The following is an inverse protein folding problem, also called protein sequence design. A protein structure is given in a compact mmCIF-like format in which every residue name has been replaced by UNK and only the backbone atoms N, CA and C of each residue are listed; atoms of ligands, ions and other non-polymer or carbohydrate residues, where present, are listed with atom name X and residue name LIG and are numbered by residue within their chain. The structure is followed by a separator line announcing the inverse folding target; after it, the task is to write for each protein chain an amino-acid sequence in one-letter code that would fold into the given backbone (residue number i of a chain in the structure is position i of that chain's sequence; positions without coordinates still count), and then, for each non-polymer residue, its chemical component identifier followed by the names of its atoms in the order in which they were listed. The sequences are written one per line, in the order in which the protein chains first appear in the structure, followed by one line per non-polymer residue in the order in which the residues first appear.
data_IF_516094865041
#
_entry.id   IF_516094865041
#
_cell.length_a   1.000
_cell.length_b   1.000
_cell.length_c   1.000
_cell.angle_alpha   90.00
_cell.angle_beta   90.00
_cell.angle_gamma   90.00
#
_symmetry.space_group_name_H-M   'P 1'
#
loop_
_entity.id
_entity.type
_entity.pdbx_description
1 polymer ?
#
# COMPACT_ATOMS: atom_id res chain seq x y z
N UNK A 1 29.56 31.86 -19.42
CA UNK A 1 30.04 30.90 -18.21
C UNK A 1 29.75 29.71 -17.82
N UNK A 2 29.95 28.90 -18.85
CA UNK A 2 29.64 27.25 -18.64
C UNK A 2 29.88 27.01 -17.40
N UNK A 3 29.48 26.10 -16.44
CA UNK A 3 29.26 25.28 -15.41
C UNK A 3 30.70 24.29 -15.21
N UNK A 4 31.70 24.69 -14.30
CA UNK A 4 32.65 23.71 -14.20
C UNK A 4 31.78 22.34 -13.68
N UNK A 5 32.74 20.88 -14.46
CA UNK A 5 31.77 20.00 -14.32
C UNK A 5 32.51 19.35 -12.74
N UNK A 6 31.53 18.80 -11.96
CA UNK A 6 32.25 18.38 -10.27
C UNK A 6 33.18 17.37 -10.34
N UNK A 7 34.35 17.13 -9.94
CA UNK A 7 35.40 16.38 -10.17
C UNK A 7 35.04 15.34 -9.22
N UNK A 8 34.70 14.38 -9.45
CA UNK A 8 35.11 13.17 -8.22
C UNK A 8 36.22 13.22 -7.41
N UNK A 9 35.58 12.28 -6.17
CA UNK A 9 37.26 12.35 -5.31
C UNK A 9 37.59 11.22 -5.38
N UNK A 10 38.89 11.54 -5.58
CA UNK A 10 39.93 10.44 -6.52
C UNK A 10 39.71 9.20 -5.63
N UNK A 11 39.16 8.28 -4.90
CA UNK A 11 39.07 7.07 -3.87
C UNK A 11 38.11 6.35 -3.83
N UNK A 12 37.21 6.44 -4.92
CA UNK A 12 36.45 5.28 -5.67
C UNK A 12 36.40 4.91 -7.09
N UNK A 13 36.45 3.18 -6.74
CA UNK A 13 36.91 2.81 -8.29
C UNK A 13 35.74 2.79 -8.56
N UNK A 14 36.29 2.83 -10.26
CA UNK A 14 35.15 2.99 -10.89
C UNK A 14 33.50 1.24 -11.06
N UNK A 15 32.78 2.22 -10.85
CA UNK A 15 31.61 0.90 -10.99
C UNK A 15 31.38 -0.05 -12.00
N UNK A 16 32.69 -0.19 -13.21
CA UNK A 16 32.68 -0.48 -14.38
C UNK A 16 33.48 -1.77 -13.63
N UNK A 17 34.10 -2.38 -12.81
CA UNK A 17 35.27 -3.19 -12.03
C UNK A 17 34.06 -4.47 -11.21
N UNK A 18 33.02 -3.45 -10.74
CA UNK A 18 32.13 -4.84 -9.71
C UNK A 18 30.96 -5.65 -10.85
N UNK A 19 31.18 -5.53 -12.43
CA UNK A 19 30.66 -6.13 -13.06
C UNK A 19 31.00 -6.90 -13.74
N UNK A 20 32.39 -7.36 -13.47
CA UNK A 20 33.35 -8.34 -14.31
C UNK A 20 33.77 -9.56 -13.70
N UNK A 21 33.06 -10.08 -12.25
CA UNK A 21 32.71 -11.45 -11.67
C UNK A 21 32.36 -12.22 -12.94
N UNK A 22 32.94 -13.74 -13.17
CA UNK A 22 33.01 -14.58 -14.03
C UNK A 22 31.78 -15.74 -13.07
N UNK A 23 30.77 -15.29 -13.36
CA UNK A 23 29.55 -16.11 -12.91
C UNK A 23 28.30 -15.03 -13.03
N UNK A 24 27.69 -14.39 -13.36
CA UNK A 24 26.95 -13.65 -14.04
C UNK A 24 26.17 -14.13 -15.47
N UNK A 25 25.93 -14.84 -15.43
CA UNK A 25 25.12 -15.85 -16.82
C UNK A 25 24.16 -14.76 -17.31
N UNK A 26 23.68 -13.64 -18.02
CA UNK A 26 22.75 -13.22 -18.38
C UNK A 26 22.11 -13.87 -19.72
N UNK A 27 21.54 -15.22 -19.26
CA UNK A 27 20.69 -16.21 -20.22
C UNK A 27 19.63 -15.58 -20.19
N UNK A 28 19.54 -14.96 -21.32
CA UNK A 28 18.49 -14.16 -21.86
C UNK A 28 17.76 -15.55 -22.35
N UNK A 29 16.78 -16.52 -21.54
CA UNK A 29 15.45 -17.63 -22.06
C UNK A 29 14.05 -16.72 -21.76
N UNK A 30 13.53 -16.77 -23.20
CA UNK A 30 12.69 -15.89 -23.18
C UNK A 30 11.49 -17.26 -22.70
N UNK A 31 11.27 -17.07 -21.73
CA UNK A 31 10.29 -17.85 -21.22
C UNK A 31 8.82 -17.44 -21.84
N UNK A 32 8.03 -18.44 -22.47
CA UNK A 32 6.95 -18.32 -23.10
C UNK A 32 6.19 -17.70 -21.75
N UNK A 33 5.53 -16.77 -22.09
CA UNK A 33 4.56 -15.83 -21.47
C UNK A 33 3.51 -17.21 -21.37
N UNK A 34 3.47 -17.79 -20.36
CA UNK A 34 2.54 -19.11 -19.98
C UNK A 34 0.86 -17.86 -19.81
N UNK A 35 -0.23 -18.57 -20.28
CA UNK A 35 -1.35 -18.03 -20.34
C UNK A 35 -1.70 -18.21 -18.81
N UNK A 36 -1.86 -16.65 -18.49
CA UNK A 36 -1.65 -16.34 -17.17
C UNK A 36 -0.89 -17.35 -15.68
N UNK A 37 0.41 -16.65 -15.70
CA UNK A 37 0.74 -17.46 -14.37
C UNK A 37 -0.29 -17.21 -13.69
N UNK A 38 -0.38 -18.34 -12.43
CA UNK A 38 -1.42 -18.35 -11.42
C UNK A 38 -0.95 -17.76 -10.51
N UNK A 39 -1.94 -16.42 -10.27
CA UNK A 39 -1.96 -15.29 -9.56
C UNK A 39 -2.38 -15.73 -8.38
N UNK A 40 -1.55 -15.61 -7.69
CA UNK A 40 -1.24 -16.08 -6.04
C UNK A 40 -1.65 -15.06 -5.51
N UNK A 41 -3.14 -15.57 -4.90
CA UNK A 41 -3.91 -14.50 -3.87
C UNK A 41 -3.37 -14.59 -2.52
N UNK A 42 -3.22 -13.76 -1.81
CA UNK A 42 -2.72 -13.88 -0.14
C UNK A 42 -4.43 -14.86 0.33
N UNK A 43 -3.82 -15.25 1.35
CA UNK A 43 -5.32 -16.11 1.74
C UNK A 43 -5.52 -15.41 2.87
N UNK A 44 -4.69 -14.76 3.46
CA UNK A 44 -5.17 -13.52 4.37
C UNK A 44 -5.08 -11.71 4.04
N UNK A 45 -5.22 -10.99 4.77
CA UNK A 45 -5.20 -9.70 4.10
C UNK A 45 -5.24 -8.79 5.41
N UNK A 46 -4.56 -7.74 5.79
CA UNK A 46 -5.00 -6.95 6.50
C UNK A 46 -5.42 -5.48 6.22
N UNK A 47 -6.62 -5.49 6.24
CA UNK A 47 -7.48 -3.42 6.29
C UNK A 47 -7.08 -3.04 6.71
N UNK A 48 -6.52 -1.18 6.67
CA UNK A 48 -6.25 -0.12 6.93
C UNK A 48 -7.91 0.61 6.10
N UNK A 49 -8.33 1.24 7.39
CA UNK A 49 -9.83 2.23 6.65
C UNK A 49 -9.75 3.62 7.35
N UNK A 50 -9.79 4.25 6.78
CA UNK A 50 -10.24 5.58 7.73
C UNK A 50 -11.60 5.99 7.82
N UNK A 51 -12.08 6.25 9.49
CA UNK A 51 -12.96 7.08 9.54
C UNK A 51 -13.85 5.66 9.59
N UNK A 52 -14.25 4.80 10.86
CA UNK A 52 -15.05 4.01 10.88
C UNK A 52 -16.87 4.28 11.01
N UNK A 53 -16.68 6.00 11.31
CA UNK A 53 -18.16 6.55 11.78
C UNK A 53 -19.22 6.55 10.33
N UNK A 54 -18.50 6.90 9.08
CA UNK A 54 -19.26 6.34 7.66
C UNK A 54 -19.60 5.21 7.66
N UNK A 55 -19.26 4.24 8.13
CA UNK A 55 -19.14 2.55 7.74
C UNK A 55 -20.03 1.80 8.79
N UNK A 56 -20.21 2.74 10.34
CA UNK A 56 -21.09 2.27 11.34
C UNK A 56 -22.20 2.52 10.82
N UNK A 57 -22.45 3.97 10.60
CA UNK A 57 -23.96 5.03 10.00
C UNK A 57 -24.55 3.89 9.14
N UNK A 58 -23.79 2.94 7.64
CA UNK A 58 -24.68 2.56 7.34
C UNK A 58 -25.27 1.45 7.53
N UNK A 59 -25.11 0.72 8.22
CA UNK A 59 -25.74 -0.49 9.14
C UNK A 59 -26.75 0.10 9.73
N UNK A 60 -27.34 1.17 10.33
CA UNK A 60 -27.74 1.31 11.27
C UNK A 60 -29.52 1.58 10.87
N UNK A 61 -29.77 1.62 9.78
CA UNK A 61 -31.09 1.81 9.07
C UNK A 61 -32.33 0.36 8.63
N UNK A 62 -31.29 -0.76 9.07
CA UNK A 62 -32.00 -1.93 9.05
C UNK A 62 -32.62 -2.19 10.41
N UNK A 63 -33.98 -2.33 11.48
CA UNK A 63 -34.29 -2.62 12.33
C UNK A 63 -33.62 -3.20 13.83
N UNK A 64 -33.01 -2.66 14.10
CA UNK A 64 -32.90 -2.92 15.53
C UNK A 64 -31.94 -3.81 16.04
N UNK A 65 -30.83 -4.24 15.61
CA UNK A 65 -29.75 -5.65 16.00
C UNK A 65 -28.58 -4.60 15.39
N UNK A 66 -27.25 -4.37 16.60
CA UNK A 66 -26.48 -3.84 16.28
C UNK A 66 -25.52 -4.61 15.52
N UNK A 67 -25.18 -4.17 14.17
CA UNK A 67 -24.75 -5.34 13.47
C UNK A 67 -22.82 -5.11 13.20
N UNK A 68 -22.49 -6.03 14.69
CA UNK A 68 -21.17 -5.81 13.92
C UNK A 68 -20.70 -6.58 13.03
N UNK A 69 -18.93 -5.99 12.15
CA UNK A 69 -18.94 -6.58 11.17
C UNK A 69 -18.80 -7.98 11.64
N UNK A 70 -19.98 -8.96 10.49
CA UNK A 70 -19.86 -10.71 10.51
C UNK A 70 -18.21 -10.40 10.04
N UNK A 71 -17.68 -11.88 10.99
CA UNK A 71 -15.94 -12.42 10.24
C UNK A 71 -15.94 -13.06 9.01
N UNK A 72 -16.92 -12.46 8.21
CA UNK A 72 -17.07 -12.83 6.44
C UNK A 72 -16.87 -11.78 5.44
N UNK A 73 -16.23 -10.92 5.72
CA UNK A 73 -15.71 -10.05 4.69
C UNK A 73 -14.57 -10.77 3.75
N UNK A 74 -15.07 -10.94 2.37
CA UNK A 74 -14.23 -11.48 1.62
C UNK A 74 -13.87 -10.02 0.80
N UNK A 75 -12.34 -10.53 0.50
CA UNK A 75 -12.22 -9.70 -0.39
C UNK A 75 -11.29 -10.43 -1.61
N UNK A 76 -12.21 -10.34 -2.83
CA UNK A 76 -11.99 -11.11 -3.84
C UNK A 76 -12.24 -12.68 -4.19
N UNK A 77 -12.92 -13.04 -5.17
CA UNK A 77 -13.13 -14.48 -4.96
C UNK A 77 -12.10 -15.33 -5.88
N UNK A 78 -11.46 -15.92 -5.66
CA UNK A 78 -10.96 -16.90 -6.81
C UNK A 78 -11.78 -17.73 -7.35
N UNK A 79 -11.74 -17.56 -9.11
CA UNK A 79 -12.80 -18.73 -9.93
C UNK A 79 -12.84 -20.05 -9.29
N UNK A 80 -12.08 -20.28 -8.37
CA UNK A 80 -11.68 -22.27 -7.69
C UNK A 80 -12.15 -21.65 -6.31
N UNK A 81 -12.72 -20.68 -6.01
CA UNK A 81 -13.92 -20.59 -4.73
C UNK A 81 -12.52 -20.57 -3.59
N UNK A 82 -11.56 -20.08 -4.05
CA UNK A 82 -10.70 -19.80 -2.33
C UNK A 82 -11.01 -18.32 -1.93
N UNK A 83 -11.38 -17.66 -1.06
CA UNK A 83 -11.57 -16.56 -0.16
C UNK A 83 -10.78 -15.95 0.25
N UNK A 84 -9.70 -14.49 0.16
CA UNK A 84 -9.04 -13.87 0.46
C UNK A 84 -10.00 -13.74 1.97
N UNK A 85 -9.39 -13.89 3.13
CA UNK A 85 -10.13 -13.22 4.29
C UNK A 85 -9.54 -12.59 4.76
N UNK A 86 -10.03 -11.45 5.66
CA UNK A 86 -9.54 -10.24 6.38
C UNK A 86 -9.29 -11.02 7.62
N UNK A 87 -8.02 -10.95 8.00
CA UNK A 87 -7.46 -11.43 9.60
C UNK A 87 -6.79 -10.17 10.41
N UNK A 88 -6.95 -8.91 9.65
CA UNK A 88 -6.91 -7.59 10.41
C UNK A 88 -7.64 -6.35 10.15
N UNK A 89 -8.27 -5.53 11.13
CA UNK A 89 -8.53 -4.27 10.92
C UNK A 89 -7.84 -3.28 11.58
N UNK A 90 -7.72 -2.26 11.28
CA UNK A 90 -6.69 -1.43 11.32
C UNK A 90 -8.11 0.22 11.12
N UNK A 91 -8.35 0.87 12.03
CA UNK A 91 -9.00 2.17 12.21
C UNK A 91 -8.57 2.84 12.53
N UNK A 92 -8.94 4.30 11.91
CA UNK A 92 -8.53 5.69 12.12
C UNK A 92 -9.50 6.04 13.19
N UNK A 93 -9.43 6.26 14.13
CA UNK A 93 -10.43 7.09 15.10
C UNK A 93 -10.01 9.10 15.22
N UNK A 94 -11.21 9.45 15.33
CA UNK A 94 -11.34 11.15 15.02
C UNK A 94 -11.55 11.50 16.34
N UNK A 95 -10.70 11.97 17.16
CA UNK A 95 -10.90 12.26 18.66
C UNK A 95 -12.13 12.80 19.48
N UNK A 96 -13.42 12.78 18.74
CA UNK A 96 -14.73 12.81 18.94
C UNK A 96 -15.55 11.57 19.58
N UNK A 97 -15.26 10.70 19.16
CA UNK A 97 -15.83 9.79 19.96
C UNK A 97 -14.48 8.41 20.13
N UNK A 98 -14.27 8.31 21.60
CA UNK A 98 -13.61 7.39 22.09
C UNK A 98 -14.55 6.88 22.61
N UNK A 99 -14.21 5.59 21.87
CA UNK A 99 -15.35 4.09 22.34
C UNK A 99 -14.77 3.52 23.37
N UNK A 100 -14.54 3.63 24.38
CA UNK A 100 -14.16 2.54 25.92
C UNK A 100 -13.30 1.31 24.99
N UNK A 101 -12.08 0.99 25.54
CA UNK A 101 -11.26 0.18 25.52
C UNK A 101 -11.63 -1.80 24.82
N UNK A 102 -13.15 -1.77 25.11
CA UNK A 102 -13.65 -2.67 25.16
C UNK A 102 -14.20 -3.93 24.08
N UNK A 103 -12.94 -3.83 23.20
CA UNK A 103 -13.08 -4.88 22.34
C UNK A 103 -12.42 -6.27 22.36
N UNK A 104 -12.90 -6.83 23.39
CA UNK A 104 -12.02 -7.99 23.76
C UNK A 104 -13.51 -9.20 22.61
N UNK A 105 -13.19 -9.60 21.63
CA UNK A 105 -13.40 -10.59 20.75
C UNK A 105 -12.69 -11.70 20.45
N UNK A 106 -13.20 -12.43 21.61
CA UNK A 106 -11.92 -13.60 21.95
C UNK A 106 -12.17 -15.07 20.05
N UNK A 107 -12.81 -14.20 19.17
CA UNK A 107 -12.95 -14.91 17.50
C UNK A 107 -12.94 -14.09 15.84
N UNK A 108 -12.72 -12.88 16.41
CA UNK A 108 -12.83 -11.81 15.52
C UNK A 108 -11.34 -11.32 14.63
N UNK A 109 -11.48 -10.70 13.96
CA UNK A 109 -10.07 -10.07 13.24
C UNK A 109 -9.82 -8.92 13.74
N UNK A 110 -8.57 -9.31 14.25
CA UNK A 110 -7.69 -8.19 15.55
C UNK A 110 -7.74 -6.73 15.15
N UNK A 111 -8.34 -6.31 15.67
CA UNK A 111 -8.42 -4.78 15.68
C UNK A 111 -7.52 -3.83 16.16
N UNK A 112 -7.43 -2.68 15.63
CA UNK A 112 -6.32 -1.87 16.39
C UNK A 112 -7.03 0.14 15.82
N UNK A 113 -6.67 0.23 16.72
CA UNK A 113 -7.29 2.12 16.38
C UNK A 113 -5.92 3.07 16.19
N UNK A 114 -5.78 4.09 15.19
CA UNK A 114 -5.18 4.59 15.27
C UNK A 114 -5.48 5.97 15.55
N UNK A 115 -5.12 7.06 16.05
CA UNK A 115 -5.44 8.52 16.59
C UNK A 115 -5.17 9.39 15.59
N UNK A 116 -6.03 9.81 15.11
CA UNK A 116 -5.94 10.95 14.46
C UNK A 116 -5.46 12.57 15.47
N UNK A 117 -4.11 12.54 14.84
CA UNK A 117 -3.39 13.94 16.19
C UNK A 117 -3.79 14.97 15.14
N UNK A 118 -4.39 16.43 16.01
CA UNK A 118 -4.89 17.77 15.45
C UNK A 118 -4.00 18.62 15.46
N UNK A 119 -2.64 18.42 15.88
CA UNK A 119 -1.77 19.72 15.76
C UNK A 119 -0.06 19.25 15.23
N UNK A 120 0.82 20.42 14.46
CA UNK A 120 1.70 19.48 14.18
C UNK A 120 2.65 21.03 14.96
N UNK A 121 3.80 20.64 15.69
CA UNK A 121 4.27 18.67 15.80
C UNK A 121 3.32 18.54 17.00
N UNK A 122 2.86 17.62 16.71
CA UNK A 122 2.35 16.23 17.46
C UNK A 122 2.99 16.35 18.79
N UNK A 123 1.60 16.33 19.35
CA UNK A 123 1.88 16.01 21.49
C UNK A 123 0.77 14.85 21.63
N UNK A 124 2.23 13.98 21.80
CA UNK A 124 1.42 12.26 22.27
C UNK A 124 1.63 12.36 23.51
N UNK A 125 0.05 11.73 24.12
CA UNK A 125 -0.22 11.65 25.49
C UNK A 125 1.02 10.52 26.25
N UNK A 126 1.28 11.11 27.17
CA UNK A 126 2.76 9.96 28.10
C UNK A 126 2.03 9.44 28.99
N UNK A 127 0.38 8.46 28.88
CA UNK A 127 0.28 7.52 30.02
C UNK A 127 0.45 6.12 29.05
N UNK A 128 0.43 5.24 30.18
CA UNK A 128 1.11 3.64 29.64
C UNK A 128 -0.22 3.05 28.40
N UNK A 129 -1.48 3.67 29.05
CA UNK A 129 -2.79 3.41 28.11
C UNK A 129 -2.59 4.12 26.55
N UNK A 130 -1.43 4.98 26.18
CA UNK A 130 -1.44 5.53 25.07
C UNK A 130 -1.35 4.10 23.97
N UNK A 131 -2.25 4.43 23.25
CA UNK A 131 -2.41 4.03 21.88
C UNK A 131 -1.47 4.36 21.08
N UNK A 132 -0.93 2.71 20.50
CA UNK A 132 0.37 2.35 19.92
C UNK A 132 0.91 3.39 18.83
N UNK A 133 -0.32 3.72 17.93
CA UNK A 133 -0.40 4.19 16.57
C UNK A 133 -0.92 5.73 16.56
N UNK A 134 -0.50 6.52 15.63
CA UNK A 134 -0.86 8.00 15.68
C UNK A 134 -0.78 8.08 14.06
N UNK A 135 -2.13 8.96 13.74
CA UNK A 135 -1.19 9.34 12.28
C UNK A 135 -1.75 10.93 12.46
N UNK A 136 -0.50 11.62 11.39
CA UNK A 136 -0.26 13.14 11.68
C UNK A 136 -1.86 13.81 11.17
N UNK A 137 -1.88 15.18 11.11
CA UNK A 137 -2.61 15.80 10.27
C UNK A 137 -1.65 15.77 8.63
N UNK A 138 -2.38 15.66 7.78
CA UNK A 138 -1.78 16.13 6.46
C UNK A 138 -0.89 17.26 6.52
N UNK A 139 0.74 17.22 6.10
CA UNK A 139 1.39 18.50 6.14
C UNK A 139 1.04 19.00 5.47
N UNK A 140 0.87 20.20 5.34
CA UNK A 140 0.71 21.40 3.99
C UNK A 140 1.92 21.96 3.72
N UNK A 141 1.70 22.11 2.63
CA UNK A 141 2.89 22.81 1.25
C UNK A 141 3.17 24.07 2.13
N UNK A 142 4.49 24.16 2.00
CA UNK A 142 4.81 25.55 3.03
C UNK A 142 5.15 25.12 4.38
N UNK A 143 4.32 24.32 5.12
CA UNK A 143 4.30 24.65 6.46
C UNK A 143 6.28 24.19 6.27
N UNK A 144 6.61 24.75 7.80
CA UNK A 144 8.06 24.72 7.70
C UNK A 144 8.51 23.78 9.24
N UNK A 145 9.10 22.73 8.83
CA UNK A 145 9.45 21.81 10.15
C UNK A 145 10.71 22.03 10.75
N UNK A 146 11.38 23.14 9.89
CA UNK A 146 12.63 23.45 10.16
C UNK A 146 12.63 24.91 11.51
N UNK A 147 11.06 25.50 11.44
CA UNK A 147 11.13 26.86 11.72
C UNK A 147 10.54 25.93 13.95
N UNK A 148 9.98 24.42 13.83
CA UNK A 148 9.55 23.88 14.96
C UNK A 148 10.33 22.84 15.52
N UNK A 149 11.15 22.35 14.73
CA UNK A 149 12.14 21.06 14.65
C UNK A 149 12.43 20.91 15.69
N UNK A 150 13.40 21.81 16.99
CA UNK A 150 13.28 21.01 18.12
C UNK A 150 12.10 20.39 18.62
N UNK A 151 10.81 20.76 18.68
CA UNK A 151 9.80 20.02 19.45
C UNK A 151 9.18 19.06 17.80
N UNK A 152 9.39 18.83 17.31
CA UNK A 152 9.53 18.01 16.74
C UNK A 152 10.68 16.63 17.10
N UNK A 153 11.18 16.87 17.10
CA UNK A 153 12.53 16.20 18.14
C UNK A 153 12.30 15.95 18.90
N UNK A 154 11.12 16.84 19.85
CA UNK A 154 11.26 15.98 21.47
C UNK A 154 10.36 14.90 20.89
N UNK A 155 8.64 15.66 20.54
CA UNK A 155 7.90 14.67 19.96
C UNK A 155 7.95 13.46 19.45
N UNK A 156 9.06 13.36 18.58
CA UNK A 156 9.50 11.47 18.25
C UNK A 156 10.43 11.05 18.90
N UNK A 157 11.31 11.82 19.49
CA UNK A 157 11.69 10.98 21.01
C UNK A 157 10.95 10.54 21.68
N UNK A 158 10.24 11.27 21.76
CA UNK A 158 8.43 10.30 23.25
C UNK A 158 8.14 9.18 22.31
N UNK A 159 7.82 9.58 20.90
CA UNK A 159 7.23 8.23 20.20
C UNK A 159 8.49 7.21 20.52
N UNK A 160 9.54 7.33 19.92
CA UNK A 160 10.23 6.27 20.14
C UNK A 160 10.43 5.64 21.64
N UNK A 161 10.47 6.65 22.35
CA UNK A 161 10.48 5.77 24.11
C UNK A 161 8.78 5.00 24.36
N UNK A 162 7.98 5.27 23.35
CA UNK A 162 6.60 4.57 23.73
C UNK A 162 6.25 3.31 22.53
N UNK A 163 7.45 3.75 21.87
CA UNK A 163 7.39 2.44 20.84
C UNK A 163 6.15 2.57 19.11
N UNK A 164 6.15 4.21 19.47
CA UNK A 164 5.03 4.51 18.25
C UNK A 164 4.63 4.25 16.88
N UNK A 165 3.92 3.86 16.52
CA UNK A 165 3.76 4.33 14.97
C UNK A 165 3.40 5.65 14.95
N UNK A 166 3.68 6.09 13.75
CA UNK A 166 3.36 7.34 13.72
C UNK A 166 3.51 7.85 11.75
N UNK A 167 2.21 8.25 11.61
CA UNK A 167 2.01 7.84 9.96
C UNK A 167 2.19 9.46 9.37
N UNK A 168 3.10 9.48 8.69
CA UNK A 168 3.20 10.86 8.05
C UNK A 168 2.11 10.75 7.01
N UNK A 169 0.89 11.93 6.32
CA UNK A 169 0.56 12.54 5.31
C UNK A 169 1.27 13.64 4.56
N UNK A 170 1.54 13.10 3.68
CA UNK A 170 2.55 14.60 2.72
C UNK A 170 1.37 15.36 2.03
N UNK A 171 1.84 16.62 1.48
CA UNK A 171 0.45 17.27 0.50
C UNK A 171 1.44 17.00 -0.40
N UNK A 172 1.03 16.10 -1.57
CA UNK A 172 1.46 15.67 -3.24
C UNK A 172 1.40 17.44 -4.11
N UNK A 173 1.93 16.57 -5.28
CA UNK A 173 1.76 17.54 -6.28
C UNK A 173 0.49 17.83 -7.01
N UNK A 174 -0.44 17.20 -6.54
CA UNK A 174 -1.89 17.00 -7.49
C UNK A 174 -3.09 17.88 -6.46
N UNK A 175 -2.49 18.98 -4.78
CA UNK A 175 -3.13 19.39 -4.15
C UNK A 175 -3.32 21.33 -4.51
N UNK A 176 -2.11 21.62 -4.39
CA UNK A 176 -2.35 23.21 -4.69
C UNK A 176 -2.44 24.09 -5.93
N UNK A 177 -3.67 24.58 -6.14
CA UNK A 177 -3.68 25.49 -7.43
C UNK A 177 -2.57 26.92 -7.59
N UNK A 178 -1.53 26.35 -7.29
CA UNK A 178 -0.04 27.21 -7.16
C UNK A 178 0.37 27.17 -8.54
N UNK A 179 1.01 27.96 -9.12
CA UNK A 179 2.04 27.85 -10.77
C UNK A 179 2.48 26.84 -10.41
N UNK A 180 2.76 25.70 -10.92
CA UNK A 180 3.38 24.65 -11.45
C UNK A 180 5.13 24.83 -10.67
N UNK A 181 5.64 25.42 -11.17
CA UNK A 181 7.24 25.56 -10.24
C UNK A 181 7.17 25.76 -9.10
N UNK A 182 6.19 26.93 -8.67
CA UNK A 182 6.04 26.99 -7.52
C UNK A 182 5.41 26.06 -6.30
N UNK A 183 4.75 25.06 -6.88
CA UNK A 183 4.30 23.78 -6.17
C UNK A 183 5.47 22.74 -5.66
N UNK A 184 6.22 22.44 -6.96
CA UNK A 184 7.07 21.74 -7.05
C UNK A 184 8.59 22.14 -6.62
N UNK A 185 8.59 23.50 -6.25
CA UNK A 185 9.32 23.76 -5.50
C UNK A 185 9.22 23.36 -3.92
N UNK A 186 8.14 23.57 -3.67
CA UNK A 186 7.34 23.50 -1.97
C UNK A 186 7.49 21.99 -2.11
N UNK A 187 7.26 20.95 -2.62
CA UNK A 187 6.85 19.47 -2.51
C UNK A 187 8.36 18.71 -2.47
N UNK A 188 9.36 19.69 -3.17
CA UNK A 188 10.72 19.70 -3.05
C UNK A 188 10.80 19.82 -1.66
N UNK A 189 10.51 21.05 -1.07
CA UNK A 189 11.28 21.58 -0.14
C UNK A 189 10.87 21.01 1.05
N UNK A 190 9.30 20.02 0.78
CA UNK A 190 8.74 19.26 1.61
C UNK A 190 9.53 17.60 2.42
N UNK A 191 9.64 17.72 0.69
CA UNK A 191 10.54 16.07 1.36
C UNK A 191 11.77 16.27 1.70
N UNK A 192 12.52 17.52 1.49
CA UNK A 192 13.99 17.80 2.07
C UNK A 192 13.88 17.94 3.62
N UNK A 193 12.75 18.47 4.49
CA UNK A 193 12.23 18.73 5.16
C UNK A 193 12.27 17.40 6.20
N UNK A 194 11.21 16.47 5.76
CA UNK A 194 11.23 15.05 6.32
C UNK A 194 11.97 14.34 6.33
N UNK A 195 12.74 14.33 5.65
CA UNK A 195 14.30 13.41 5.41
C UNK A 195 15.07 14.18 6.34
N UNK A 196 15.07 15.79 6.68
CA UNK A 196 16.17 16.14 7.44
C UNK A 196 15.71 15.66 9.02
N UNK A 197 14.22 15.60 8.87
CA UNK A 197 14.04 15.13 10.43
C UNK A 197 13.95 13.95 10.88
N UNK A 198 13.74 13.21 9.81
CA UNK A 198 13.84 11.38 10.20
C UNK A 198 15.68 11.16 10.42
N UNK A 199 16.47 12.06 9.70
CA UNK A 199 17.39 11.86 9.97
C UNK A 199 17.84 12.37 11.68
N UNK A 200 17.58 13.63 11.66
CA UNK A 200 18.21 14.34 13.20
C UNK A 200 17.20 13.28 14.47
N UNK A 201 16.24 12.58 14.13
CA UNK A 201 15.52 11.90 15.21
C UNK A 201 16.22 10.52 15.19
N UNK A 202 16.92 10.01 13.98
CA UNK A 202 17.41 8.87 14.37
C UNK A 202 18.94 9.24 14.61
N UNK A 203 19.32 10.36 14.35
CA UNK A 203 21.10 10.77 15.25
C UNK A 203 20.60 10.56 16.96
N UNK A 204 19.83 11.52 17.22
CA UNK A 204 19.17 11.73 18.60
C UNK A 204 19.25 10.66 19.03
N UNK A 205 18.45 9.33 18.98
CA UNK A 205 18.18 8.29 19.37
C UNK A 205 19.20 7.38 19.99
N UNK A 206 20.30 7.63 18.43
CA UNK A 206 21.58 6.88 18.78
C UNK A 206 22.39 7.16 19.57
N UNK A 207 22.47 8.70 19.82
CA UNK A 207 23.41 9.51 21.12
C UNK A 207 22.85 8.95 22.27
N UNK A 208 21.03 8.82 22.57
CA UNK A 208 20.64 8.37 23.76
C UNK A 208 20.65 7.06 24.20
N UNK A 209 20.77 5.81 23.16
CA UNK A 209 21.14 4.71 23.21
C UNK A 209 22.59 4.48 23.55
N UNK A 210 23.86 5.45 23.19
CA UNK A 210 24.99 5.34 23.62
C UNK A 210 25.62 5.27 25.13
N UNK A 211 24.21 6.58 25.37
CA UNK A 211 24.63 6.94 26.80
C UNK A 211 23.79 6.32 27.87
N UNK A 212 23.14 5.16 27.39
CA UNK A 212 22.70 4.24 28.54
C UNK A 212 23.72 2.76 28.37
N UNK A 213 24.46 3.05 27.42
CA UNK A 213 25.31 1.43 27.58
C UNK A 213 26.49 1.97 28.10
N UNK A 214 27.05 2.64 28.47
CA UNK A 214 28.47 3.16 29.21
C UNK A 214 28.53 2.66 30.32
N UNK A 215 27.45 2.25 30.71
CA UNK A 215 27.14 1.25 31.92
C UNK A 215 27.06 -0.51 32.27
N UNK A 216 26.73 -0.72 31.22
CA UNK A 216 27.03 -2.34 31.24
C UNK A 216 27.29 -2.92 30.03
N UNK A 217 28.74 -3.37 30.93
CA UNK A 217 29.81 -4.26 29.83
C UNK A 217 29.60 -5.27 29.73
N UNK A 218 28.66 -6.15 29.11
CA UNK A 218 27.94 -7.60 28.67
C UNK A 218 27.90 -7.59 27.16
N UNK A 219 28.52 -8.13 26.46
CA UNK A 219 28.50 -7.70 25.05
C UNK A 219 27.60 -8.58 24.47
N UNK A 220 26.41 -8.61 24.49
CA UNK A 220 25.05 -9.58 23.71
C UNK A 220 24.13 -8.74 23.66
N UNK A 221 23.96 -7.67 23.62
CA UNK A 221 22.82 -6.74 23.37
C UNK A 221 22.40 -5.55 21.97
N UNK A 222 23.65 -5.88 21.48
CA UNK A 222 23.45 -4.85 20.37
C UNK A 222 22.27 -5.05 19.48
N UNK A 223 21.64 -5.96 19.02
CA UNK A 223 20.61 -6.47 18.53
C UNK A 223 19.12 -5.81 18.76
N UNK A 224 19.11 -5.46 20.40
CA UNK A 224 17.86 -5.60 20.72
C UNK A 224 17.17 -4.32 20.98
N UNK A 225 18.41 -3.38 20.36
CA UNK A 225 17.70 -1.84 20.56
C UNK A 225 16.97 -1.55 19.25
N UNK A 226 16.69 -2.12 18.37
CA UNK A 226 16.24 -1.90 16.89
C UNK A 226 14.65 -2.15 16.79
N UNK A 227 14.67 -2.82 17.78
CA UNK A 227 12.92 -3.37 18.03
C UNK A 227 12.34 -2.24 18.92
N UNK A 228 13.16 -1.12 19.56
CA UNK A 228 12.24 -0.58 21.06
C UNK A 228 11.81 0.66 20.16
N UNK A 229 12.65 0.97 19.11
CA UNK A 229 12.35 2.55 18.55
C UNK A 229 10.75 2.88 18.14
N UNK A 230 10.85 4.07 17.68
CA UNK A 230 9.32 4.45 16.58
C UNK A 230 9.61 4.30 15.41
N UNK A 231 8.05 3.57 14.85
CA UNK A 231 8.23 3.33 13.22
C UNK A 231 7.62 4.56 12.48
N UNK A 232 8.07 4.62 11.24
CA UNK A 232 7.59 5.99 10.68
C UNK A 232 6.71 5.44 9.49
N UNK A 233 5.81 5.81 9.19
CA UNK A 233 4.52 5.37 7.67
C UNK A 233 4.57 6.74 6.96
N UNK A 234 5.32 6.19 5.75
CA UNK A 234 4.54 7.27 4.63
C UNK A 234 3.21 7.24 3.83
N UNK A 235 2.24 7.63 3.82
CA UNK A 235 0.73 7.50 3.29
C UNK A 235 1.03 8.01 1.86
N UNK A 236 0.02 6.65 1.65
CA UNK A 236 0.11 6.98 -0.05
C UNK A 236 1.25 7.21 -1.15
N UNK A 237 1.83 6.40 -1.18
CA UNK A 237 3.10 6.44 -1.44
C UNK A 237 4.51 7.16 -1.40
N UNK A 238 3.95 8.06 0.10
CA UNK A 238 4.55 9.33 0.20
C UNK A 238 4.80 10.35 -1.01
N UNK A 239 3.32 10.60 -1.44
CA UNK A 239 2.96 11.58 -2.54
C UNK A 239 3.46 11.93 -3.86
N UNK A 240 3.72 10.53 -4.42
CA UNK A 240 3.98 10.44 -6.11
C UNK A 240 3.48 11.52 -7.36
N UNK A 241 3.40 12.14 -8.20
CA UNK A 241 2.86 12.97 -8.83
C UNK A 241 1.93 12.24 -9.80
N UNK A 242 0.79 12.88 -9.76
CA UNK A 242 -0.36 12.21 -9.81
C UNK A 242 -1.26 12.91 -10.99
N UNK A 243 -0.72 14.11 -11.59
CA UNK A 243 -1.34 14.40 -13.19
C UNK A 243 -0.61 14.34 -14.30
N UNK A 244 0.15 13.18 -14.52
CA UNK A 244 0.65 12.65 -15.62
C UNK A 244 0.00 11.59 -16.14
N UNK A 245 0.75 11.60 -17.65
CA UNK A 245 0.35 9.87 -18.36
C UNK A 245 1.61 9.43 -17.64
N UNK A 246 1.06 7.89 -18.09
CA UNK A 246 3.14 6.78 -17.77
C UNK A 246 3.98 7.16 -18.26
N UNK A 247 3.86 7.83 -20.05
CA UNK A 247 4.28 8.53 -20.68
C UNK A 247 5.44 9.26 -20.14
N UNK A 248 4.18 11.11 -20.06
CA UNK A 248 5.26 11.75 -19.29
C UNK A 248 5.60 11.89 -18.37
N UNK A 249 5.02 10.52 -17.55
CA UNK A 249 5.35 10.64 -15.87
C UNK A 249 6.81 9.47 -15.70
N UNK A 250 7.37 8.84 -17.02
CA UNK A 250 8.53 8.41 -16.95
C UNK A 250 9.79 9.46 -17.68
N UNK A 251 9.45 10.72 -18.04
CA UNK A 251 9.67 11.87 -18.61
C UNK A 251 10.30 12.57 -17.55
N UNK A 252 9.30 12.23 -16.59
CA UNK A 252 9.41 13.92 -15.97
C UNK A 252 10.42 13.77 -14.66
N UNK A 253 10.85 15.02 -14.50
CA UNK A 253 11.71 15.17 -13.27
C UNK A 253 11.25 15.31 -12.18
N UNK A 254 9.73 15.45 -11.80
CA UNK A 254 8.92 14.99 -10.76
C UNK A 254 8.84 13.52 -10.50
N UNK A 255 8.83 12.65 -11.16
CA UNK A 255 9.47 11.38 -11.10
C UNK A 255 10.85 11.22 -10.57
N UNK A 256 11.62 11.58 -11.21
CA UNK A 256 13.09 11.60 -10.70
C UNK A 256 13.18 11.74 -9.12
N UNK A 257 12.83 13.21 -9.01
CA UNK A 257 12.96 13.85 -7.37
C UNK A 257 12.28 12.94 -6.37
N UNK A 258 10.93 12.72 -6.88
CA UNK A 258 10.40 11.02 -6.00
C UNK A 258 10.91 10.27 -5.67
N UNK A 259 11.36 9.68 -6.56
CA UNK A 259 11.90 8.16 -6.27
C UNK A 259 13.36 8.55 -5.94
N UNK A 260 14.43 9.83 -5.82
CA UNK A 260 15.58 10.33 -5.45
C UNK A 260 15.26 10.11 -3.89
N UNK A 261 13.97 10.24 -3.54
CA UNK A 261 13.24 11.33 -2.12
C UNK A 261 13.07 9.89 -1.39
N UNK A 262 12.49 8.66 -2.16
CA UNK A 262 11.99 6.75 -2.13
C UNK A 262 13.54 6.25 -1.23
N UNK A 263 14.19 6.45 -2.64
CA UNK A 263 15.75 5.98 -1.89
C UNK A 263 16.51 6.54 -0.84
N UNK A 264 16.32 8.03 -0.74
CA UNK A 264 17.20 8.17 0.64
C UNK A 264 16.30 8.13 1.96
N UNK A 265 14.91 7.59 1.47
CA UNK A 265 13.94 7.64 2.68
C UNK A 265 14.56 5.87 3.41
N UNK A 266 15.02 5.23 1.97
CA UNK A 266 15.30 3.73 2.50
C UNK A 266 16.71 3.58 3.12
N UNK A 267 17.47 4.24 3.50
CA UNK A 267 18.20 4.87 4.65
C UNK A 267 17.63 4.54 6.12
N UNK A 268 16.44 4.94 6.27
CA UNK A 268 15.80 4.84 7.49
C UNK A 268 15.17 3.67 7.48
N UNK A 269 15.85 2.59 8.55
CA UNK A 269 15.52 1.23 8.75
C UNK A 269 14.15 1.36 8.73
N UNK A 270 13.90 2.35 9.78
CA UNK A 270 12.20 2.18 10.45
C UNK A 270 11.09 2.85 9.71
N UNK A 271 11.13 3.16 8.24
CA UNK A 271 10.04 3.86 7.17
C UNK A 271 9.51 2.85 6.91
N UNK A 272 8.18 2.68 6.53
CA UNK A 272 7.36 2.02 5.81
C UNK A 272 6.51 3.28 4.95
N UNK A 273 6.16 2.43 3.66
CA UNK A 273 5.38 2.99 2.62
C UNK A 273 4.23 2.01 2.26
N UNK A 274 3.41 2.88 2.83
CA UNK A 274 1.81 2.45 2.24
C UNK A 274 1.62 2.48 1.28
N UNK A 275 1.15 1.90 0.36
CA UNK A 275 0.55 1.53 -0.75
C UNK A 275 -1.40 1.66 -0.76
N UNK A 276 -1.31 2.72 -0.61
CA UNK A 276 -2.81 3.22 -0.90
C UNK A 276 -3.16 4.34 -1.75
N UNK A 277 -4.25 4.60 -2.39
CA UNK A 277 -4.74 4.95 -3.34
C UNK A 277 -4.15 6.81 -2.55
N UNK A 278 -4.00 7.31 -3.84
CA UNK A 278 -3.30 8.84 -3.44
C UNK A 278 -5.15 9.51 -3.86
N UNK A 279 -4.76 10.43 -2.43
CA UNK A 279 -6.53 11.52 -2.56
C UNK A 279 -6.15 12.20 -4.13
N UNK A 280 -5.84 12.51 -4.51
CA UNK A 280 -6.13 13.37 -5.62
C UNK A 280 -6.35 12.84 -7.10
N UNK A 281 -6.00 11.39 -7.05
CA UNK A 281 -6.08 10.60 -8.53
C UNK A 281 -7.47 10.37 -8.72
N UNK A 282 -8.06 10.34 -7.58
CA UNK A 282 -10.00 9.83 -7.75
C UNK A 282 -10.64 10.64 -8.08
N UNK A 283 -10.78 11.89 -7.26
CA UNK A 283 -11.90 13.01 -7.17
C UNK A 283 -11.85 13.24 -8.56
N UNK A 284 -11.42 13.49 -9.50
CA UNK A 284 -11.58 13.40 -11.24
C UNK A 284 -12.69 12.20 -11.67
N UNK A 285 -12.57 11.36 -11.03
CA UNK A 285 -12.68 10.21 -12.35
C UNK A 285 -14.48 9.27 -11.18
N UNK A 286 -14.53 10.14 -10.54
CA UNK A 286 -15.71 9.06 -9.20
C UNK A 286 -15.36 8.07 -9.08
N UNK A 287 -13.69 7.90 -9.11
CA UNK A 287 -12.94 6.50 -8.32
C UNK A 287 -12.66 5.29 -9.32
N UNK A 288 -11.84 4.60 -8.80
CA UNK A 288 -11.69 3.43 -10.08
C UNK A 288 -12.70 2.81 -10.87
N UNK A 289 -13.69 2.72 -10.08
CA UNK A 289 -15.09 2.37 -11.11
C UNK A 289 -15.24 3.08 -11.76
N UNK A 290 -15.56 4.62 -12.00
CA UNK A 290 -15.70 5.39 -13.01
C UNK A 290 -14.85 5.69 -13.90
N UNK A 291 -13.44 5.14 -13.83
CA UNK A 291 -12.87 4.85 -15.28
C UNK A 291 -13.50 4.06 -16.54
N UNK A 292 -13.12 4.67 -17.34
CA UNK A 292 -13.45 3.65 -18.35
C UNK A 292 -11.76 2.73 -18.89
N UNK A 293 -12.00 1.99 -19.20
CA UNK A 293 -11.02 0.79 -19.84
C UNK A 293 -9.59 1.40 -20.09
N UNK A 294 -9.93 2.69 -21.05
CA UNK A 294 -8.13 3.53 -21.47
C UNK A 294 -7.49 3.82 -20.61
N UNK A 295 -8.56 4.55 -19.82
CA UNK A 295 -7.99 5.24 -18.43
C UNK A 295 -7.79 4.20 -16.85
N UNK A 296 -8.26 3.76 -16.97
CA UNK A 296 -7.90 2.20 -16.11
C UNK A 296 -6.58 1.36 -16.74
N UNK A 297 -6.53 1.32 -17.27
CA UNK A 297 -4.99 0.69 -18.20
C UNK A 297 -3.39 1.37 -18.22
N UNK A 298 -4.17 2.88 -18.11
CA UNK A 298 -3.33 4.21 -17.79
C UNK A 298 -2.87 4.01 -16.64
N UNK A 299 -4.15 4.25 -15.77
CA UNK A 299 -4.16 4.41 -13.73
C UNK A 299 -2.96 3.32 -13.61
N UNK A 300 -3.51 1.80 -14.15
CA UNK A 300 -2.17 0.47 -14.01
C UNK A 300 -0.88 0.88 -14.12
N UNK A 301 -0.71 1.33 -15.66
CA UNK A 301 0.87 1.17 -16.09
C UNK A 301 1.59 2.59 -14.61
N UNK A 302 1.32 3.46 -14.50
CA UNK A 302 1.33 4.95 -13.87
C UNK A 302 1.52 4.62 -12.33
N UNK A 303 0.30 3.46 -11.56
CA UNK A 303 0.55 2.74 -10.44
C UNK A 303 1.98 1.67 -9.83
N UNK A 304 2.35 0.81 -11.70
CA UNK A 304 3.23 0.47 -11.67
C UNK A 304 5.01 0.87 -11.73
N UNK A 305 4.70 2.23 -11.82
CA UNK A 305 6.13 3.39 -11.74
C UNK A 305 5.76 3.52 -10.84
N UNK A 306 5.01 4.01 -10.21
CA UNK A 306 5.46 4.17 -8.51
C UNK A 306 5.90 2.74 -7.70
N UNK A 307 5.14 1.80 -8.20
CA UNK A 307 4.92 0.39 -7.38
C UNK A 307 7.14 0.07 -7.58
N UNK A 308 7.53 0.52 -8.58
CA UNK A 308 8.79 -0.08 -9.48
C UNK A 308 9.90 0.69 -8.22
N UNK A 309 9.64 1.90 -7.89
CA UNK A 309 10.06 2.62 -7.82
C UNK A 309 10.41 2.56 -6.22
N UNK A 310 9.50 2.40 -5.49
CA UNK A 310 9.29 2.16 -4.15
C UNK A 310 9.69 0.65 -3.74
N UNK A 311 9.43 -0.26 -4.70
CA UNK A 311 9.97 -1.57 -4.47
C UNK A 311 11.38 -1.29 -4.18
N UNK A 312 11.92 -0.82 -5.73
CA UNK A 312 13.44 -0.73 -5.69
C UNK A 312 14.19 -0.09 -4.29
N UNK A 313 13.50 1.15 -3.89
CA UNK A 313 14.46 1.58 -2.59
C UNK A 313 13.95 1.32 -1.99
N UNK A 314 12.91 0.51 -1.14
CA UNK A 314 12.64 -0.25 0.10
C UNK A 314 12.50 -1.38 0.31
N UNK A 315 12.53 -2.24 -0.81
CA UNK A 315 11.99 -3.80 -0.60
C UNK A 315 10.79 -3.98 -0.15
N UNK A 316 10.38 -5.46 -0.33
CA UNK A 316 9.23 -5.88 0.05
C UNK A 316 8.79 -5.90 1.54
N UNK A 317 9.65 -5.74 2.36
CA UNK A 317 9.74 -6.01 3.60
C UNK A 317 9.43 -4.64 4.69
N UNK A 318 9.12 -3.24 3.89
CA UNK A 318 8.96 -2.14 4.35
C UNK A 318 7.26 -1.52 3.59
N UNK A 319 7.19 -2.21 2.84
CA UNK A 319 5.79 -1.45 1.70
C UNK A 319 4.26 -2.56 2.80
N UNK A 320 3.31 -1.72 2.48
CA UNK A 320 2.13 -2.00 3.72
C UNK A 320 0.77 -1.70 2.51
N UNK A 321 -0.22 -2.76 2.43
CA UNK A 321 -1.05 -2.70 0.97
C UNK A 321 -2.22 -1.74 2.55
N UNK A 322 -2.65 -0.75 1.87
CA UNK A 322 -3.73 -0.36 2.49
C UNK A 322 -4.88 0.43 1.41
N UNK A 323 -5.81 0.87 2.01
CA UNK A 323 -7.07 1.13 1.33
C UNK A 323 -7.73 2.35 1.93
N UNK A 324 -6.89 2.98 2.22
CA UNK A 324 -6.97 4.45 3.21
C UNK A 324 -7.45 5.30 2.01
N UNK A 325 -8.63 6.51 2.42
CA UNK A 325 -9.43 7.35 1.52
C UNK A 325 -10.56 6.78 -0.09
N UNK A 326 -10.58 5.24 0.57
CA UNK A 326 -11.83 4.63 -0.06
C UNK A 326 -13.36 4.55 0.61
N UNK A 327 -14.12 5.00 -0.47
CA UNK A 327 -15.13 4.44 0.41
C UNK A 327 -15.81 3.64 0.66
N UNK A 328 -15.07 3.03 1.84
CA UNK A 328 -15.48 2.05 2.65
C UNK A 328 -17.33 1.15 3.01
N UNK A 329 -18.03 2.66 2.71
CA UNK A 329 -19.39 2.27 3.55
C UNK A 329 -19.99 1.53 2.28
N UNK A 330 -19.48 1.27 1.37
CA UNK A 330 -20.04 0.49 -0.13
C UNK A 330 -19.83 -0.94 0.13
N UNK A 331 -19.07 -1.03 1.33
CA UNK A 331 -18.59 -2.98 1.58
C UNK A 331 -20.03 -4.17 1.10
N UNK A 332 -19.91 -4.93 0.42
CA UNK A 332 -21.02 -5.82 0.29
C UNK A 332 -21.01 -6.22 1.65
N UNK A 333 -22.54 -6.29 2.68
CA UNK A 333 -22.75 -7.05 3.70
C UNK A 333 -22.61 -8.27 2.71
N UNK A 334 -21.51 -9.27 3.31
CA UNK A 334 -21.20 -10.46 2.86
C UNK A 334 -22.60 -11.72 2.43
N UNK A 335 -23.13 -11.69 1.72
CA UNK A 335 -24.45 -12.43 1.81
C UNK A 335 -23.69 -13.90 1.46
N UNK A 336 -23.96 -14.45 2.88
CA UNK A 336 -23.45 -15.65 2.65
C UNK A 336 -24.68 -16.68 2.07
N UNK A 337 -24.64 -16.74 0.51
CA UNK A 337 -25.43 -17.22 -0.39
C UNK A 337 -24.65 -18.57 -0.53
N UNK A 338 -25.06 -19.37 0.69
CA UNK A 338 -24.75 -21.04 0.96
C UNK A 338 -25.77 -21.60 -0.55
N UNK A 339 -25.57 -21.14 -2.16
CA UNK A 339 -26.21 -21.63 -2.99
C UNK A 339 -25.61 -22.77 -2.97
N UNK A 340 -25.66 -24.13 -2.62
CA UNK A 340 -25.01 -25.74 -2.73
C UNK A 340 -25.74 -25.35 -4.61
N UNK A 341 -25.19 -25.64 -5.15
CA UNK A 341 -25.75 -25.75 -6.19
C UNK A 341 -25.06 -27.37 -6.70
N UNK A 342 -25.95 -28.20 -6.53
CA UNK A 342 -26.41 -29.53 -6.73
C UNK A 342 -25.91 -29.77 -8.36
N UNK A 343 -24.32 -30.07 -8.60
CA UNK A 343 -24.07 -31.08 -9.39
C UNK A 343 -25.36 -32.05 -10.47
N UNK A 344 -25.93 -31.71 -10.69
CA UNK A 344 -26.72 -32.71 -12.09
C UNK A 344 -25.45 -33.18 -12.86
N UNK A 345 -24.97 -34.68 -12.30
CA UNK A 345 -24.31 -35.28 -13.13
C UNK A 345 -25.50 -36.27 -14.38
N UNK A 346 -25.50 -36.32 -15.47
CA UNK A 346 -26.16 -37.01 -16.23
C UNK A 346 -26.40 -36.17 -17.42
N UNK A 347 -25.30 -36.46 -18.70
CA UNK A 347 -25.65 -35.72 -19.94
C UNK A 347 -24.86 -37.38 -20.54
N UNK A 348 -25.86 -38.28 -20.80
CA UNK A 348 -25.62 -39.66 -21.91
C UNK A 348 -24.96 -39.06 -22.85
N UNK A 349 -23.48 -39.59 -23.04
CA UNK A 349 -22.62 -39.63 -24.68
C UNK A 349 -23.37 -40.40 -25.31
N UNK A 350 -24.32 -39.89 -26.77
CA UNK A 350 -24.62 -40.90 -27.35
C UNK A 350 -23.85 -40.61 -28.47
N UNK A 351 -22.76 -41.81 -28.61
CA UNK A 351 -22.21 -41.82 -29.98
C UNK A 351 -23.15 -42.37 -31.08
N UNK A 352 -23.20 -41.55 -31.74
CA UNK A 352 -23.66 -41.46 -33.69
C UNK A 352 -22.56 -41.39 -34.18
N UNK A 353 -21.95 -42.63 -34.99
CA UNK A 353 -21.01 -42.11 -35.92
C UNK A 353 -21.99 -42.06 -37.34
N UNK A 354 -21.50 -41.57 -38.32
CA UNK A 354 -21.63 -40.88 -39.35
C UNK A 354 -20.78 -40.26 -40.18
N UNK A 355 -20.36 -41.06 -40.98
CA UNK A 355 -18.94 -40.89 -42.25
C UNK A 355 -19.68 -39.65 -43.13
N UNK A 356 -19.81 -38.52 -43.51
CA UNK A 356 -19.62 -37.80 -44.97
C UNK A 356 -18.85 -36.36 -44.59
N UNK A 357 -18.11 -36.46 -45.55
CA UNK A 357 -16.97 -34.96 -46.07
C UNK A 357 -17.84 -33.81 -46.03
N UNK A 358 -17.57 -32.61 -45.87
CA UNK A 358 -17.63 -31.39 -45.98
C UNK A 358 -18.22 -30.64 -44.80
N UNK A 359 -17.96 -29.93 -44.12
CA UNK A 359 -18.24 -28.90 -42.95
C UNK A 359 -16.82 -27.60 -42.33
N UNK A 360 -15.86 -27.17 -43.20
CA UNK A 360 -15.29 -26.49 -41.86
C UNK A 360 -15.36 -25.29 -41.70
N UNK A 361 -17.08 -24.49 -42.07
CA UNK A 361 -17.45 -23.15 -41.50
C UNK A 361 -17.97 -23.38 -40.65
N UNK A 362 -18.77 -24.69 -39.66
CA UNK A 362 -19.72 -24.28 -38.57
C UNK A 362 -19.01 -24.19 -37.38
N UNK A 363 -17.30 -23.90 -37.40
CA UNK A 363 -16.36 -23.52 -35.96
C UNK A 363 -16.33 -22.74 -35.79
N UNK A 364 -16.37 -21.84 -36.47
CA UNK A 364 -15.43 -20.72 -36.12
C UNK A 364 -16.14 -19.46 -35.53
N UNK A 365 -18.20 -19.87 -35.43
CA UNK A 365 -19.07 -19.05 -34.95
C UNK A 365 -19.09 -19.58 -33.38
N UNK A 366 -18.49 -20.57 -33.47
CA UNK A 366 -18.38 -20.85 -31.48
C UNK A 366 -17.13 -20.25 -30.67
N UNK A 367 -16.53 -20.45 -31.48
CA UNK A 367 -14.94 -19.22 -30.80
C UNK A 367 -15.39 -18.34 -30.27
N UNK A 368 -15.87 -17.17 -31.36
CA UNK A 368 -16.80 -15.75 -30.96
C UNK A 368 -17.55 -15.88 -29.97
N UNK A 369 -18.06 -16.54 -29.88
CA UNK A 369 -19.17 -16.41 -29.07
C UNK A 369 -18.69 -16.80 -27.46
N UNK A 370 -17.70 -17.51 -27.28
CA UNK A 370 -17.09 -17.73 -25.54
C UNK A 370 -16.40 -17.01 -25.40
N UNK A 371 -15.62 -16.37 -26.25
CA UNK A 371 -15.12 -14.53 -25.99
C UNK A 371 -15.79 -13.67 -25.41
N UNK A 372 -16.67 -13.72 -26.05
CA UNK A 372 -17.94 -12.30 -26.28
C UNK A 372 -18.58 -12.40 -24.45
N UNK A 373 -18.78 -13.73 -24.62
CA UNK A 373 -19.61 -14.45 -23.15
C UNK A 373 -18.65 -14.28 -22.18
N UNK A 374 -17.15 -14.81 -22.27
CA UNK A 374 -16.53 -14.78 -21.30
C UNK A 374 -15.93 -13.05 -20.67
N UNK A 375 -15.63 -12.23 -22.05
CA UNK A 375 -15.73 -11.05 -21.66
C UNK A 375 -16.83 -10.17 -20.94
N UNK A 376 -18.16 -10.43 -21.07
CA UNK A 376 -19.29 -10.00 -20.67
C UNK A 376 -18.98 -10.61 -19.03
N UNK A 377 -18.88 -11.08 -18.81
CA UNK A 377 -18.71 -11.89 -17.20
C UNK A 377 -17.78 -11.15 -16.55
N UNK A 378 -16.17 -10.84 -17.05
CA UNK A 378 -15.67 -10.18 -16.60
C UNK A 378 -16.09 -9.04 -16.00
N UNK A 379 -16.58 -8.13 -17.49
CA UNK A 379 -17.19 -6.53 -16.67
C UNK A 379 -18.30 -7.08 -15.59
N UNK A 380 -19.41 -7.75 -15.90
CA UNK A 380 -20.11 -8.22 -14.50
C UNK A 380 -19.77 -8.42 -13.65
N UNK A 381 -18.35 -8.95 -13.27
CA UNK A 381 -17.63 -9.49 -12.16
C UNK A 381 -17.21 -8.03 -11.33
N UNK A 382 -16.59 -7.35 -12.46
CA UNK A 382 -16.04 -5.87 -11.91
C UNK A 382 -16.51 -5.22 -11.49
N UNK A 383 -17.99 -4.62 -12.31
CA UNK A 383 -18.71 -4.03 -12.06
C UNK A 383 -19.49 -4.36 -10.48
N UNK A 384 -19.83 -5.30 -9.72
CA UNK A 384 -19.80 -6.15 -8.28
C UNK A 384 -18.45 -5.14 -7.36
N UNK A 385 -17.46 -5.66 -7.65
CA UNK A 385 -16.54 -4.84 -6.51
C UNK A 385 -16.70 -3.45 -6.42
N UNK A 386 -16.09 -3.46 -5.01
CA UNK A 386 -16.57 -2.04 -4.10
C UNK A 386 -15.11 -1.36 -4.83
N UNK A 387 -14.59 0.11 -4.27
CA UNK A 387 -13.36 0.54 -4.48
C UNK A 387 -12.39 -0.04 -4.02
N UNK A 388 -12.49 -0.81 -2.45
CA UNK A 388 -11.42 -1.08 -2.17
C UNK A 388 -10.74 -2.34 -2.77
N UNK A 389 -11.69 -2.92 -3.31
CA UNK A 389 -11.57 -4.55 -3.87
C UNK A 389 -11.08 -4.22 -5.46
N UNK A 390 -11.05 -3.38 -5.82
CA UNK A 390 -10.47 -2.52 -7.18
C UNK A 390 -9.43 -2.18 -6.99
N UNK A 391 -8.94 -1.44 -6.20
CA UNK A 391 -7.68 -1.00 -5.61
C UNK A 391 -6.97 -1.91 -5.24
N UNK A 392 -7.42 -2.88 -4.54
CA UNK A 392 -6.62 -4.66 -4.65
C UNK A 392 -6.21 -5.45 -5.45
N UNK A 393 -7.02 -5.52 -6.12
CA UNK A 393 -6.70 -6.25 -7.06
C UNK A 393 -5.82 -5.61 -8.21
N UNK A 394 -6.21 -4.15 -8.20
CA UNK A 394 -4.95 -3.46 -9.09
C UNK A 394 -3.85 -3.32 -8.66
N UNK A 395 -3.35 -3.10 -7.33
CA UNK A 395 -1.92 -3.45 -6.65
C UNK A 395 -1.58 -5.05 -6.92
N UNK A 396 -1.83 -5.78 -6.38
CA UNK A 396 -1.78 -7.10 -6.69
C UNK A 396 -1.59 -7.39 -7.66
N UNK A 397 -2.17 -7.53 -9.07
CA UNK A 397 -1.72 -7.40 -10.56
C UNK A 397 -0.68 -6.92 -10.65
N UNK A 398 -0.17 -5.72 -9.77
CA UNK A 398 0.61 -4.63 -10.74
C UNK A 398 2.19 -5.86 -10.05
N UNK A 399 1.92 -6.15 -8.93
CA UNK A 399 2.53 -6.79 -8.11
C UNK A 399 3.28 -7.75 -8.66
N UNK A 400 2.35 -8.30 -9.24
CA UNK A 400 2.42 -9.74 -9.87
C UNK A 400 3.19 -9.85 -11.57
N UNK A 401 2.92 -8.72 -12.23
CA UNK A 401 3.38 -8.07 -13.38
C UNK A 401 5.03 -7.72 -12.75
N UNK A 402 5.12 -7.25 -11.65
CA UNK A 402 6.89 -6.87 -11.49
C UNK A 402 7.63 -7.99 -11.01
N UNK A 403 6.78 -9.26 -10.66
CA UNK A 403 7.75 -10.39 -10.56
C UNK A 403 7.44 -10.75 -8.88
N UNK A 404 6.83 -9.99 -8.16
CA UNK A 404 6.48 -10.56 -6.57
C UNK A 404 6.29 -11.59 -6.58
N UNK A 405 6.87 -12.31 -5.77
CA UNK A 405 6.69 -13.77 -5.77
C UNK A 405 5.66 -14.06 -4.49
N UNK A 406 4.73 -15.14 -3.88
CA UNK A 406 3.17 -15.23 -3.01
C UNK A 406 4.22 -14.91 -1.65
N UNK A 407 4.88 -15.19 -1.21
CA UNK A 407 5.78 -14.77 0.17
C UNK A 407 5.83 -13.39 0.35
N UNK A 408 6.08 -12.67 -0.52
CA UNK A 408 6.45 -11.58 -0.41
C UNK A 408 4.99 -10.92 -0.54
N UNK A 409 4.35 -11.02 -1.12
CA UNK A 409 2.65 -10.60 -1.48
C UNK A 409 1.85 -10.67 -0.09
N UNK A 410 2.45 -11.63 0.52
CA UNK A 410 1.91 -12.18 2.06
C UNK A 410 2.97 -11.30 2.70
N UNK A 411 3.62 -10.91 2.55
CA UNK A 411 4.11 -9.95 3.49
C UNK A 411 3.69 -8.31 3.23
N UNK A 412 3.51 -8.14 2.40
CA UNK A 412 3.18 -6.76 1.69
C UNK A 412 1.58 -6.44 2.31
N UNK A 413 0.39 -7.43 1.89
CA UNK A 413 -0.73 -7.42 2.34
C UNK A 413 -1.00 -7.52 3.72
N UNK A 414 -0.44 -8.33 4.54
CA UNK A 414 -0.38 -8.87 5.62
C UNK A 414 0.61 -8.80 6.80
N UNK A 415 1.70 -10.08 6.36
CA UNK A 415 2.45 -9.75 7.32
C UNK A 415 3.52 -8.20 8.38
N UNK A 416 3.37 -7.57 7.35
CA UNK A 416 4.37 -6.22 7.23
C UNK A 416 3.45 -5.56 8.31
N UNK A 417 2.21 -5.35 7.97
CA UNK A 417 1.29 -4.85 8.76
C UNK A 417 1.36 -5.23 10.06
N UNK A 418 0.75 -6.49 9.78
CA UNK A 418 0.64 -7.27 11.47
C UNK A 418 1.66 -7.30 12.34
N UNK A 419 3.34 -6.46 12.00
CA UNK A 419 4.37 -6.84 12.84
C UNK A 419 4.08 -5.13 13.28
N UNK A 420 4.30 -3.91 12.24
CA UNK A 420 4.54 -3.16 12.20
C UNK A 420 3.24 -2.51 13.92
N UNK A 421 1.84 -2.60 12.87
CA UNK A 421 0.84 -2.39 14.18
C UNK A 421 0.73 -2.89 15.20
N UNK A 422 1.42 -4.35 15.55
CA UNK A 422 1.58 -4.61 16.90
C UNK A 422 0.44 -6.01 16.72
N UNK A 423 0.03 -6.97 15.96
CA UNK A 423 -0.94 -7.56 15.85
C UNK A 423 -0.27 -9.16 16.26
N UNK A 424 0.87 -9.16 15.71
CA UNK A 424 1.12 -10.70 15.84
C UNK A 424 0.96 -11.00 17.05
#
# INVERSE_FOLDING_TARGET
MAPRPLRRPAHIPPLSSLLSQPGYSTGGTSVPLSASPHLVRPGHIVLLIDDPTSAAAATDHSNGTKGGWKSGLAMGRQPRGRVTKLSGLVFKETKENALSDNFSAESGPKTVVVHLLSSLPPTFPSGNDASRHFTLPTLPLGYSIRDELPAWLDSLALASKHKLTVEFNLEGYGSVLSAQDERDRLVAAQFEQVEELLSKSFAREFELSQSDQEGVQDGAETQRSADTAARFVLDAFGSPPTQMTSTQLLRSPQLQEWAGFCSRLALHPRVFVKLSPPPSSFVKSGGIKGMNKEDRSEFRRVVRIWIDAVLDALGEERLIFAATGLDATKLPASTSSASSSSLSTEETVQAVGGDDDDATETQEISAQEQTANAAREEEEEEERLTEVELWYELVREVLADVGIDALAMSKIFETNAMRLYGLL
#
